data_IF_597339692270
#
_entry.id   IF_597339692270
#
_cell.length_a   1.000
_cell.length_b   1.000
_cell.length_c   1.000
_cell.angle_alpha   90.00
_cell.angle_beta   90.00
_cell.angle_gamma   90.00
#
_symmetry.space_group_name_H-M   'P 1'
#
loop_
_entity.id
_entity.type
_entity.pdbx_description
1 polymer ?
#
# COMPACT_ATOMS: atom_id res chain seq x y z
N UNK A 1 -57.51 14.67 4.39
CA UNK A 1 -56.67 13.98 4.20
C UNK A 1 -55.26 14.53 2.88
N UNK A 2 -55.53 15.86 2.77
CA UNK A 2 -54.38 16.56 1.95
C UNK A 2 -52.96 16.70 2.83
N UNK A 3 -53.57 16.74 3.82
CA UNK A 3 -52.67 17.62 4.97
C UNK A 3 -51.34 16.09 5.43
N UNK A 4 -52.00 15.29 5.46
CA UNK A 4 -50.74 13.81 5.72
C UNK A 4 -50.40 13.78 4.57
N UNK A 5 -50.79 13.53 3.99
CA UNK A 5 -49.67 13.40 2.15
C UNK A 5 -48.90 14.40 2.03
N UNK A 6 -48.88 15.87 2.67
CA UNK A 6 -47.71 16.61 2.46
C UNK A 6 -46.86 16.53 3.42
N UNK A 7 -47.21 15.72 4.89
CA UNK A 7 -46.24 15.53 6.04
C UNK A 7 -45.47 14.52 5.95
N UNK A 8 -46.08 13.33 4.93
CA UNK A 8 -45.54 11.98 4.74
C UNK A 8 -44.42 12.22 3.29
N UNK A 9 -44.62 12.88 2.78
CA UNK A 9 -43.60 13.85 1.27
C UNK A 9 -42.47 14.22 1.97
N UNK A 10 -42.59 15.13 2.92
CA UNK A 10 -41.28 15.98 3.60
C UNK A 10 -40.44 14.68 3.93
N UNK A 11 -40.82 13.80 5.07
CA UNK A 11 -40.16 12.85 5.93
C UNK A 11 -39.41 11.69 4.92
N UNK A 12 -39.97 11.95 3.77
CA UNK A 12 -39.34 10.42 2.51
C UNK A 12 -37.66 11.63 2.16
N UNK A 13 -38.15 13.09 1.74
CA UNK A 13 -37.33 13.50 1.20
C UNK A 13 -35.80 14.03 1.97
N UNK A 14 -36.62 14.19 3.69
CA UNK A 14 -35.23 14.48 4.57
C UNK A 14 -34.70 12.88 5.14
N UNK A 15 -35.03 11.63 4.81
CA UNK A 15 -34.15 10.84 4.72
C UNK A 15 -33.89 10.01 3.85
N UNK A 16 -33.69 10.42 2.56
CA UNK A 16 -33.07 10.32 1.13
C UNK A 16 -31.47 11.30 0.68
N UNK A 17 -31.52 12.52 2.42
CA UNK A 17 -30.17 13.02 2.22
C UNK A 17 -29.11 12.61 2.96
N UNK A 18 -29.62 11.57 3.72
CA UNK A 18 -27.89 10.71 4.37
C UNK A 18 -27.25 9.78 3.99
N UNK A 19 -26.95 10.09 2.62
CA UNK A 19 -26.27 9.61 1.21
C UNK A 19 -25.02 10.41 1.26
N UNK A 20 -25.06 10.94 2.11
CA UNK A 20 -23.48 11.76 2.15
C UNK A 20 -22.71 10.44 2.59
N UNK A 21 -22.19 9.28 1.71
CA UNK A 21 -21.38 8.66 1.22
C UNK A 21 -19.87 9.36 1.91
N UNK A 22 -19.48 9.29 3.53
CA UNK A 22 -18.30 10.08 4.04
C UNK A 22 -16.98 9.82 2.72
N UNK A 23 -16.87 10.81 1.92
CA UNK A 23 -15.89 10.75 1.02
C UNK A 23 -14.59 10.66 1.42
N UNK A 24 -13.83 9.60 1.54
CA UNK A 24 -12.95 8.97 2.13
C UNK A 24 -11.60 9.90 1.14
N UNK A 25 -10.47 9.87 1.98
CA UNK A 25 -9.47 11.19 1.99
C UNK A 25 -8.86 10.83 0.18
N UNK A 26 -8.68 9.53 0.40
CA UNK A 26 -8.22 9.80 -1.06
C UNK A 26 -9.16 9.38 -2.30
N UNK A 27 -10.51 9.62 -2.11
CA UNK A 27 -11.65 10.14 -3.22
C UNK A 27 -11.62 11.28 -3.56
N UNK A 28 -11.23 12.25 -1.72
CA UNK A 28 -10.83 13.81 -2.09
C UNK A 28 -10.05 14.26 -2.67
N UNK A 29 -8.48 12.97 -3.05
CA UNK A 29 -7.75 14.08 -3.42
C UNK A 29 -7.32 13.27 -5.27
N UNK A 30 -7.75 12.08 -5.51
CA UNK A 30 -8.27 11.63 -6.72
C UNK A 30 -9.16 12.75 -7.44
N UNK A 31 -10.26 13.57 -7.05
CA UNK A 31 -11.02 14.43 -7.80
C UNK A 31 -10.40 15.58 -7.72
N UNK A 32 -9.14 16.50 -7.29
CA UNK A 32 -8.49 17.29 -7.82
C UNK A 32 -7.16 17.16 -8.19
N UNK A 33 -7.15 16.04 -9.39
CA UNK A 33 -5.99 15.28 -10.14
C UNK A 33 -6.55 16.19 -11.53
N UNK A 34 -5.59 16.94 -12.37
CA UNK A 34 -5.56 17.42 -13.15
C UNK A 34 -6.36 16.36 -14.60
N UNK A 35 -6.74 16.95 -15.96
CA UNK A 35 -6.89 15.96 -16.49
C UNK A 35 -5.81 15.25 -17.21
N UNK A 36 -5.90 14.06 -17.56
CA UNK A 36 -4.60 13.74 -18.58
C UNK A 36 -4.40 14.50 -19.46
N UNK A 37 -3.11 14.96 -19.78
CA UNK A 37 -2.83 15.92 -20.85
C UNK A 37 -3.43 15.06 -21.87
N UNK A 38 -3.94 15.81 -23.52
CA UNK A 38 -3.93 15.41 -24.65
C UNK A 38 -2.38 15.22 -25.36
N UNK A 39 -2.69 14.05 -25.97
CA UNK A 39 -1.52 13.58 -26.80
C UNK A 39 -0.84 15.01 -27.54
N UNK A 40 0.10 16.02 -27.30
CA UNK A 40 0.16 16.70 -28.04
C UNK A 40 1.67 16.97 -27.71
N UNK A 41 2.30 16.93 -28.45
CA UNK A 41 4.00 17.57 -29.01
C UNK A 41 4.11 18.41 -29.18
N UNK A 42 2.97 19.47 -29.19
CA UNK A 42 2.95 21.07 -29.91
C UNK A 42 2.52 21.64 -28.76
N UNK A 43 3.00 21.39 -27.39
CA UNK A 43 2.77 21.88 -25.75
C UNK A 43 3.53 23.08 -25.32
N UNK A 44 3.16 24.32 -25.50
CA UNK A 44 4.61 25.23 -24.70
C UNK A 44 5.35 24.64 -23.00
N UNK A 45 6.75 24.91 -23.28
CA UNK A 45 7.11 24.56 -21.88
C UNK A 45 6.28 25.14 -20.74
N UNK A 46 6.15 26.60 -20.64
CA UNK A 46 5.02 27.34 -19.73
C UNK A 46 3.79 26.22 -19.21
N UNK A 47 3.49 25.80 -20.55
CA UNK A 47 2.07 24.54 -20.31
C UNK A 47 2.42 23.37 -18.90
N UNK A 48 3.67 23.25 -20.21
CA UNK A 48 4.41 21.47 -19.11
C UNK A 48 4.77 22.37 -17.82
N UNK A 49 5.11 23.08 -17.50
CA UNK A 49 5.73 23.49 -15.92
C UNK A 49 4.56 24.23 -15.42
N UNK A 50 3.39 24.68 -15.67
CA UNK A 50 2.33 25.07 -14.67
C UNK A 50 1.41 23.54 -14.12
N UNK A 51 1.64 22.31 -15.62
CA UNK A 51 1.38 21.13 -15.05
C UNK A 51 1.64 20.53 -14.19
N UNK A 52 3.07 20.36 -14.86
CA UNK A 52 3.74 19.76 -13.51
C UNK A 52 3.75 20.35 -12.28
N UNK A 53 4.11 21.72 -11.85
CA UNK A 53 3.46 22.14 -10.51
C UNK A 53 2.00 22.03 -10.10
N UNK A 54 1.13 21.92 -10.83
CA UNK A 54 0.13 21.78 -9.95
C UNK A 54 -0.22 20.01 -9.46
N UNK A 55 0.48 19.09 -10.41
CA UNK A 55 0.53 17.96 -9.83
C UNK A 55 1.62 18.07 -8.62
N UNK A 56 2.90 18.55 -8.64
CA UNK A 56 3.78 18.91 -7.37
C UNK A 56 3.08 19.37 -6.02
N UNK A 57 2.30 20.12 -6.02
CA UNK A 57 1.21 20.94 -5.27
C UNK A 57 0.74 19.61 -4.59
N UNK A 58 -0.19 18.87 -5.24
CA UNK A 58 -0.94 18.04 -5.17
C UNK A 58 -0.10 16.83 -4.30
N UNK A 59 0.72 16.24 -4.85
CA UNK A 59 1.90 15.02 -4.51
C UNK A 59 2.36 15.83 -3.00
N UNK A 60 2.66 17.30 -2.79
CA UNK A 60 3.42 17.75 -1.33
C UNK A 60 2.14 17.39 -0.24
N UNK A 61 0.98 17.75 -1.16
CA UNK A 61 -0.39 17.73 0.27
C UNK A 61 -0.82 16.44 0.96
N UNK A 62 -0.52 15.10 -0.82
CA UNK A 62 -1.05 13.72 0.03
C UNK A 62 0.74 13.34 0.59
N UNK A 63 1.77 13.66 0.47
CA UNK A 63 2.59 13.31 1.25
C UNK A 63 2.43 14.20 2.69
N UNK A 64 2.31 15.08 3.02
CA UNK A 64 2.11 15.63 4.04
C UNK A 64 0.92 15.02 4.81
N UNK A 65 -0.03 14.76 4.15
CA UNK A 65 -1.48 13.79 4.85
C UNK A 65 -0.90 12.55 5.28
N UNK A 66 -0.26 12.05 4.30
CA UNK A 66 0.21 10.72 5.02
C UNK A 66 1.31 10.73 6.02
N UNK A 67 2.31 11.75 6.14
CA UNK A 67 2.73 11.87 7.28
C UNK A 67 2.00 12.12 8.35
N UNK A 68 1.10 12.95 8.69
CA UNK A 68 0.21 13.18 9.44
C UNK A 68 -0.46 11.62 9.87
N UNK A 69 -1.15 11.36 9.11
CA UNK A 69 -1.80 10.08 10.16
C UNK A 69 -0.47 8.75 10.04
N UNK A 70 0.56 8.68 9.82
CA UNK A 70 1.33 7.91 10.56
C UNK A 70 1.98 8.39 11.71
N UNK A 71 1.55 10.01 12.19
CA UNK A 71 2.16 10.32 13.43
C UNK A 71 1.09 9.86 14.21
N UNK A 72 -0.31 10.16 13.68
CA UNK A 72 -1.14 9.63 14.64
C UNK A 72 -1.39 8.01 14.90
N UNK A 73 -1.40 7.57 13.92
CA UNK A 73 -0.87 5.75 13.92
C UNK A 73 0.16 5.79 15.23
N UNK A 74 1.25 6.30 14.96
CA UNK A 74 2.18 5.90 15.91
C UNK A 74 1.63 6.35 17.62
N UNK A 75 1.18 7.37 16.95
CA UNK A 75 1.00 8.34 18.64
C UNK A 75 -0.20 7.46 19.69
N UNK A 76 -1.15 6.71 18.36
CA UNK A 76 -1.80 5.54 19.24
C UNK A 76 -1.51 4.07 20.02
N UNK A 77 -0.38 3.98 19.11
CA UNK A 77 0.70 3.05 19.67
C UNK A 77 1.50 3.24 20.74
N UNK A 78 2.21 4.45 21.10
CA UNK A 78 3.17 5.25 22.16
C UNK A 78 2.21 4.81 22.98
N UNK A 79 0.72 6.11 23.09
CA UNK A 79 0.21 6.12 23.85
C UNK A 79 -0.67 5.00 25.23
N UNK A 80 -0.61 3.99 23.97
CA UNK A 80 -1.51 2.45 24.71
C UNK A 80 -0.05 1.45 24.64
N UNK A 81 1.19 2.28 24.90
CA UNK A 81 2.33 1.05 25.47
C UNK A 81 2.20 0.53 26.64
N UNK A 82 1.67 1.21 27.74
CA UNK A 82 1.60 0.87 28.86
C UNK A 82 0.83 -0.22 29.45
N UNK A 83 -0.63 0.17 28.47
CA UNK A 83 -1.80 -0.61 28.18
C UNK A 83 -1.42 -2.10 27.53
N UNK A 84 -0.79 -1.99 26.50
CA UNK A 84 -0.55 -2.83 25.74
C UNK A 84 0.29 -3.87 26.36
N UNK A 85 1.55 -3.84 27.20
CA UNK A 85 2.32 -4.07 28.14
C UNK A 85 1.28 -5.25 29.15
N UNK A 86 0.38 -4.26 29.26
CA UNK A 86 -0.16 -4.37 30.69
C UNK A 86 -1.26 -5.67 29.86
N UNK A 87 -2.06 -5.33 29.32
CA UNK A 87 -2.83 -6.54 28.11
C UNK A 87 -2.21 -7.49 27.78
N UNK A 88 -1.10 -7.17 26.91
CA UNK A 88 -0.62 -8.82 26.65
C UNK A 88 -0.04 -10.10 27.85
N UNK A 89 0.06 -9.06 29.21
CA UNK A 89 -0.03 -9.80 30.42
C UNK A 89 -1.00 -10.04 30.80
N UNK A 90 -1.81 -9.36 30.81
CA UNK A 90 -3.19 -9.86 31.37
C UNK A 90 -3.82 -11.02 30.50
N UNK A 91 -3.37 -11.24 29.31
CA UNK A 91 -3.29 -12.04 27.74
C UNK A 91 -2.70 -13.51 28.40
N UNK A 92 -1.54 -13.15 28.36
CA UNK A 92 -0.85 -14.57 29.38
C UNK A 92 -0.69 -14.61 30.33
N UNK A 93 -1.85 -14.21 31.52
CA UNK A 93 -2.08 -14.47 32.40
C UNK A 93 -3.52 -15.44 32.59
N UNK A 94 -4.48 -14.98 31.68
CA UNK A 94 -5.83 -15.78 31.66
C UNK A 94 -5.66 -16.91 30.40
N UNK A 95 -4.35 -16.39 29.52
CA UNK A 95 -3.88 -18.04 28.70
C UNK A 95 -3.19 -19.24 29.57
N UNK A 96 -2.44 -19.07 30.29
CA UNK A 96 -1.57 -19.88 31.09
C UNK A 96 -1.79 -19.70 32.26
N UNK A 97 -2.97 -19.53 32.94
CA UNK A 97 -3.35 -19.34 34.16
C UNK A 97 -2.00 -18.56 34.88
N UNK A 98 -1.17 -18.04 34.81
CA UNK A 98 -0.22 -17.52 35.58
C UNK A 98 -0.43 -16.50 36.74
N UNK A 99 -0.45 -16.18 38.22
CA UNK A 99 -0.35 -15.41 39.16
C UNK A 99 -0.04 -14.16 39.24
N UNK A 100 -0.69 -12.75 39.94
CA UNK A 100 -0.34 -11.71 39.56
C UNK A 100 1.50 -11.64 40.16
N UNK A 101 1.92 -13.07 41.14
CA UNK A 101 2.94 -12.69 41.21
C UNK A 101 4.36 -13.57 40.27
N UNK A 102 3.86 -14.47 39.71
CA UNK A 102 4.43 -15.09 38.46
C UNK A 102 4.81 -13.79 37.23
N UNK A 103 3.62 -12.96 36.93
CA UNK A 103 3.71 -11.94 36.35
C UNK A 103 4.60 -11.07 36.56
N UNK A 104 4.49 -10.49 38.02
CA UNK A 104 5.71 -9.11 38.46
C UNK A 104 6.82 -9.72 38.73
N UNK A 105 6.98 -10.94 38.83
CA UNK A 105 8.47 -11.70 38.71
C UNK A 105 9.29 -11.65 36.65
N UNK A 106 7.61 -11.61 36.13
CA UNK A 106 7.98 -11.55 34.66
C UNK A 106 8.99 -10.18 34.34
N UNK A 107 7.90 -9.26 34.95
CA UNK A 107 8.31 -7.77 34.87
C UNK A 107 9.62 -7.21 34.99
N UNK A 108 10.03 -7.64 36.14
CA UNK A 108 11.28 -7.58 37.11
C UNK A 108 12.51 -8.04 36.53
N UNK A 109 12.37 -8.88 35.29
CA UNK A 109 13.78 -9.29 35.24
C UNK A 109 14.06 -10.68 35.86
N UNK A 110 13.74 -10.66 37.11
CA UNK A 110 14.80 -11.61 38.18
C UNK A 110 13.97 -12.64 38.68
N UNK A 111 14.12 -13.74 37.35
CA UNK A 111 13.40 -14.76 37.44
C UNK A 111 14.67 -15.74 37.65
N UNK A 112 14.79 -16.66 38.69
CA UNK A 112 16.06 -17.76 38.48
C UNK A 112 15.46 -18.50 37.82
N UNK A 113 16.56 -19.25 37.51
CA UNK A 113 16.47 -20.36 36.01
C UNK A 113 15.24 -21.51 36.66
N UNK A 114 15.34 -21.36 37.56
CA UNK A 114 14.56 -23.24 38.25
C UNK A 114 12.91 -22.15 38.05
N UNK A 115 12.68 -20.86 38.35
CA UNK A 115 11.37 -20.02 38.19
C UNK A 115 11.27 -20.48 36.63
N UNK A 116 12.05 -19.98 35.81
CA UNK A 116 11.99 -20.10 34.52
C UNK A 116 11.39 -21.12 33.80
N UNK A 117 11.95 -22.49 34.39
CA UNK A 117 11.65 -23.83 34.10
C UNK A 117 10.57 -24.35 34.51
N UNK A 118 9.57 -23.98 35.70
CA UNK A 118 8.25 -24.12 35.88
C UNK A 118 7.40 -23.08 35.28
N UNK A 119 7.83 -21.91 35.07
CA UNK A 119 6.94 -21.14 34.11
C UNK A 119 7.01 -21.66 32.79
N UNK A 120 8.08 -22.11 32.10
CA UNK A 120 8.03 -22.21 30.80
C UNK A 120 6.96 -23.91 31.19
N UNK A 121 7.40 -24.87 31.87
CA UNK A 121 6.22 -26.10 31.72
C UNK A 121 4.83 -25.88 32.51
N UNK A 122 4.73 -24.24 32.76
CA UNK A 122 3.32 -24.51 33.19
C UNK A 122 2.75 -24.02 31.76
N UNK A 123 3.20 -22.94 31.11
CA UNK A 123 2.54 -22.69 29.91
C UNK A 123 2.50 -23.37 29.01
N UNK A 124 3.36 -24.86 28.85
CA UNK A 124 3.59 -25.50 27.86
C UNK A 124 2.27 -26.64 28.16
N UNK A 125 2.13 -26.92 29.43
CA UNK A 125 0.73 -28.07 30.12
C UNK A 125 -0.40 -27.51 29.96
N UNK A 126 -0.44 -26.14 30.00
CA UNK A 126 -1.71 -25.64 29.99
C UNK A 126 -2.41 -25.15 27.89
N UNK A 127 -1.44 -25.35 27.42
CA UNK A 127 -1.38 -24.89 25.75
C UNK A 127 -2.01 -26.15 24.69
N UNK A 128 -1.51 -27.38 25.39
CA UNK A 128 -1.21 -28.83 24.35
C UNK A 128 -1.32 -29.91 25.20
N UNK A 129 -1.23 -30.45 26.25
CA UNK A 129 -1.73 -31.80 26.39
C UNK A 129 -0.44 -32.39 26.47
N UNK A 130 0.82 -32.25 25.94
CA UNK A 130 1.84 -32.80 25.05
C UNK A 130 2.91 -32.56 26.21
N UNK A 131 4.41 -33.54 25.89
CA UNK A 131 5.74 -33.35 26.20
C UNK A 131 6.99 -32.42 25.65
N UNK A 132 7.73 -32.58 26.27
CA UNK A 132 8.26 -31.75 26.22
C UNK A 132 9.42 -32.70 25.03
N UNK A 133 9.82 -33.63 24.59
CA UNK A 133 9.72 -34.54 24.09
C UNK A 133 9.26 -34.17 22.40
N UNK A 134 8.04 -33.66 22.20
CA UNK A 134 7.43 -33.31 21.22
C UNK A 134 7.30 -32.10 20.54
N UNK A 135 7.64 -31.29 21.45
CA UNK A 135 8.59 -30.05 20.91
C UNK A 135 9.66 -29.82 20.50
N UNK A 136 10.67 -30.63 20.83
CA UNK A 136 12.17 -30.68 20.08
C UNK A 136 12.14 -31.17 18.82
N UNK A 137 10.72 -32.20 18.76
CA UNK A 137 10.61 -32.93 17.19
C UNK A 137 10.35 -31.54 16.57
N UNK A 138 9.40 -30.65 16.71
CA UNK A 138 8.59 -29.53 16.24
C UNK A 138 9.38 -28.65 15.33
N UNK A 139 10.68 -28.02 16.54
CA UNK A 139 12.03 -26.89 16.39
C UNK A 139 12.58 -27.58 15.31
N UNK A 140 12.50 -29.13 14.38
CA UNK A 140 13.11 -29.69 13.66
C UNK A 140 12.47 -29.95 12.18
N UNK A 141 11.36 -29.44 12.32
CA UNK A 141 10.24 -29.84 11.31
C UNK A 141 10.98 -28.64 10.29
N UNK A 142 10.36 -28.75 8.86
CA UNK A 142 10.55 -27.89 7.55
C UNK A 142 9.34 -27.02 7.65
N UNK A 143 9.96 -25.85 7.16
CA UNK A 143 8.19 -24.57 7.04
C UNK A 143 7.18 -25.33 7.05
N UNK A 144 6.99 -26.05 5.47
CA UNK A 144 6.38 -27.18 5.20
C UNK A 144 5.23 -28.47 6.06
N UNK A 145 6.22 -28.25 7.04
CA UNK A 145 6.08 -29.76 8.22
C UNK A 145 5.31 -28.68 9.31
N UNK A 146 5.52 -27.50 9.72
CA UNK A 146 5.37 -26.94 10.44
C UNK A 146 3.56 -26.22 10.15
N UNK A 147 3.56 -25.51 9.13
CA UNK A 147 1.71 -25.38 8.58
C UNK A 147 1.76 -27.25 8.72
N UNK A 148 1.45 -28.02 8.26
CA UNK A 148 1.06 -29.02 8.16
C UNK A 148 0.92 -29.83 9.73
N UNK A 149 1.70 -29.17 10.76
CA UNK A 149 1.25 -29.58 12.37
C UNK A 149 0.11 -28.41 12.37
N UNK A 150 0.19 -27.06 12.19
CA UNK A 150 -1.15 -26.26 12.76
C UNK A 150 -2.01 -26.56 11.89
N UNK A 151 -2.60 -27.12 10.66
CA UNK A 151 -3.60 -27.21 10.61
C UNK A 151 -3.94 -28.28 10.78
N UNK A 152 -2.85 -29.51 11.06
CA UNK A 152 -3.57 -30.64 11.96
C UNK A 152 -4.11 -30.28 13.17
N UNK A 153 -3.26 -29.40 13.79
CA UNK A 153 -3.74 -29.17 15.43
C UNK A 153 -5.54 -28.56 15.20
N UNK A 154 -5.34 -27.73 14.61
CA UNK A 154 -6.81 -26.96 14.37
C UNK A 154 -7.60 -27.79 13.73
N UNK A 155 -7.67 -28.92 13.20
CA UNK A 155 -8.54 -30.10 13.09
C UNK A 155 -8.89 -31.00 13.79
N UNK A 156 -7.57 -31.42 14.86
CA UNK A 156 -7.46 -32.14 16.09
C UNK A 156 -8.01 -31.87 17.22
N UNK A 157 -7.86 -30.41 17.60
CA UNK A 157 -9.09 -29.98 18.40
C UNK A 157 -10.19 -29.55 18.76
N UNK A 158 -11.02 -29.54 17.30
CA UNK A 158 -12.06 -29.88 16.75
C UNK A 158 -12.98 -31.08 16.81
N UNK A 159 -11.83 -31.91 16.70
CA UNK A 159 -12.25 -33.80 16.55
C UNK A 159 -12.28 -34.71 18.40
N UNK A 160 -10.87 -33.66 19.22
CA UNK A 160 -11.04 -34.61 20.59
C UNK A 160 -11.91 -34.09 21.49
N UNK A 161 -12.88 -32.78 21.32
CA UNK A 161 -13.46 -31.96 21.99
C UNK A 161 -14.80 -33.20 22.20
N UNK A 162 -14.67 -33.86 22.81
CA UNK A 162 -16.34 -34.81 23.13
C UNK A 162 -16.82 -33.62 24.15
N UNK A 163 -16.14 -32.45 25.22
CA UNK A 163 -16.41 -31.52 25.71
C UNK A 163 -15.83 -30.38 26.13
N UNK A 164 -16.23 -29.75 24.95
CA UNK A 164 -14.67 -28.56 25.14
C UNK A 164 -15.08 -27.54 26.34
N UNK A 165 -14.40 -27.68 27.22
CA UNK A 165 -14.48 -26.30 28.34
C UNK A 165 -14.72 -24.93 27.27
N UNK A 166 -15.77 -24.00 28.32
CA UNK A 166 -15.71 -22.64 27.69
C UNK A 166 -14.32 -22.13 27.56
N UNK A 167 -13.47 -22.00 27.83
CA UNK A 167 -12.12 -21.46 27.39
C UNK A 167 -11.36 -22.13 26.62
N UNK A 168 -11.68 -23.25 26.08
CA UNK A 168 -10.99 -24.23 24.91
C UNK A 168 -11.92 -23.66 23.71
N UNK A 169 -12.89 -23.55 23.81
CA UNK A 169 -13.86 -22.95 22.67
C UNK A 169 -13.59 -21.86 22.50
N UNK A 170 -13.45 -20.34 23.40
CA UNK A 170 -13.06 -19.58 23.14
C UNK A 170 -11.59 -19.13 22.51
N UNK A 171 -10.92 -19.89 22.97
CA UNK A 171 -9.11 -20.06 22.08
C UNK A 171 -9.32 -20.41 20.74
N UNK A 172 -10.13 -21.32 20.62
CA UNK A 172 -9.91 -21.76 19.06
C UNK A 172 -10.94 -21.13 18.30
N UNK A 173 -12.22 -20.43 18.60
CA UNK A 173 -12.19 -19.29 17.95
C UNK A 173 -11.53 -18.11 17.55
N UNK A 174 -11.15 -17.51 18.61
CA UNK A 174 -9.83 -16.94 18.64
C UNK A 174 -8.99 -17.07 17.80
N UNK A 175 -8.10 -18.50 17.43
CA UNK A 175 -7.50 -19.21 16.58
C UNK A 175 -7.38 -18.90 15.23
N UNK A 176 -8.90 -19.55 15.20
CA UNK A 176 -9.92 -19.47 13.61
C UNK A 176 -10.16 -18.02 12.96
N UNK A 177 -10.75 -17.10 14.00
CA UNK A 177 -10.39 -15.65 13.68
C UNK A 177 -9.12 -15.15 12.97
N UNK A 178 -8.36 -15.28 13.93
CA UNK A 178 -6.89 -14.42 13.76
C UNK A 178 -6.00 -15.50 11.91
N UNK A 179 -6.16 -16.59 11.77
CA UNK A 179 -6.25 -18.11 10.66
C UNK A 179 -7.14 -16.65 9.90
N UNK A 180 -8.17 -16.76 9.76
CA UNK A 180 -9.28 -16.03 8.60
C UNK A 180 -8.65 -14.63 8.09
N UNK A 181 -8.63 -13.80 9.03
CA UNK A 181 -7.59 -12.82 8.78
C UNK A 181 -5.97 -12.63 8.19
N UNK A 182 -5.18 -13.51 8.70
CA UNK A 182 -4.29 -13.63 7.82
C UNK A 182 -4.24 -14.65 6.78
N UNK A 183 -5.65 -15.21 6.03
CA UNK A 183 -5.69 -15.16 4.77
C UNK A 183 -6.13 -14.20 4.22
N UNK A 184 -6.81 -13.58 4.54
CA UNK A 184 -7.43 -12.35 4.05
C UNK A 184 -6.54 -11.43 3.45
N UNK A 185 -5.75 -11.41 4.58
CA UNK A 185 -4.42 -10.26 3.94
C UNK A 185 -3.39 -10.90 3.09
N UNK A 186 -3.27 -11.97 3.24
CA UNK A 186 -2.81 -12.26 1.98
C UNK A 186 -3.16 -12.54 0.58
N UNK A 187 -4.55 -12.82 0.22
CA UNK A 187 -5.06 -12.57 -0.85
C UNK A 187 -5.57 -11.45 -1.47
N UNK A 188 -5.40 -10.33 -0.53
CA UNK A 188 -5.83 -9.44 -0.53
C UNK A 188 -4.20 -8.34 -1.01
N UNK A 189 -3.25 -8.79 -0.61
CA UNK A 189 -1.91 -8.39 -1.09
C UNK A 189 -1.57 -9.02 -2.46
N UNK A 190 -2.02 -9.94 -2.36
CA UNK A 190 -1.65 -11.22 -3.56
C UNK A 190 -2.57 -10.14 -5.08
N UNK A 191 -3.62 -9.21 -4.94
CA UNK A 191 -4.20 -8.46 -5.78
C UNK A 191 -3.70 -7.46 -5.77
N UNK A 192 -3.27 -6.99 -4.56
CA UNK A 192 -2.19 -5.47 -5.05
C UNK A 192 -0.98 -5.58 -6.01
N UNK A 193 -0.11 -6.44 -5.42
CA UNK A 193 0.40 -7.28 -5.99
C UNK A 193 0.81 -7.07 -7.22
N UNK A 194 -0.55 -7.76 -8.05
CA UNK A 194 -0.65 -8.37 -9.60
C UNK A 194 -0.76 -6.80 -10.06
N UNK A 195 -1.96 -5.96 -9.17
CA UNK A 195 -1.85 -4.83 -10.11
C UNK A 195 -0.36 -4.09 -10.03
N UNK A 196 -0.12 -3.74 -9.32
CA UNK A 196 1.87 -3.36 -9.08
C UNK A 196 2.48 -3.78 -9.89
N UNK A 197 2.70 -5.39 -10.38
CA UNK A 197 3.48 -5.75 -11.43
C UNK A 197 2.45 -5.24 -13.02
N UNK A 198 1.43 -5.51 -12.47
CA UNK A 198 0.45 -4.16 -14.56
C UNK A 198 0.79 -3.26 -14.65
N UNK A 199 0.75 -2.39 -13.84
CA UNK A 199 1.50 -1.22 -13.71
C UNK A 199 2.71 -1.13 -14.42
N UNK A 200 3.41 -1.83 -13.45
CA UNK A 200 5.21 -1.55 -13.47
C UNK A 200 5.74 -2.49 -15.32
N UNK A 201 4.67 -3.31 -15.43
CA UNK A 201 4.43 -3.80 -16.82
C UNK A 201 4.27 -3.06 -18.38
N UNK A 202 3.70 -1.82 -17.65
CA UNK A 202 2.77 -0.50 -18.80
C UNK A 202 3.73 0.28 -19.24
N UNK A 203 5.18 0.40 -18.14
CA UNK A 203 6.31 1.88 -18.16
C UNK A 203 6.72 0.85 -19.04
N UNK A 204 7.61 -0.21 -18.62
CA UNK A 204 9.01 -0.85 -18.69
C UNK A 204 8.92 -1.65 -19.89
N UNK A 205 7.40 -1.42 -20.38
CA UNK A 205 7.43 -1.83 -21.93
C UNK A 205 8.07 -0.74 -23.24
N UNK A 206 7.37 0.38 -22.14
CA UNK A 206 8.10 1.63 -23.76
C UNK A 206 9.20 2.30 -23.13
N UNK A 207 9.98 1.78 -21.49
CA UNK A 207 11.41 1.84 -21.18
C UNK A 207 12.26 1.35 -21.89
N UNK A 208 12.25 0.06 -22.49
CA UNK A 208 12.93 -1.39 -23.04
C UNK A 208 12.60 -1.15 -24.11
N UNK A 209 12.04 0.07 -25.24
CA UNK A 209 11.80 -0.20 -26.53
C UNK A 209 12.86 0.05 -27.05
N UNK A 210 13.23 -1.35 -27.86
CA UNK A 210 14.82 -1.01 -28.75
C UNK A 210 14.67 0.08 -29.83
N UNK A 211 13.46 0.79 -30.36
CA UNK A 211 13.24 1.87 -30.87
C UNK A 211 13.08 3.07 -30.16
N UNK A 212 12.97 2.84 -28.88
CA UNK A 212 13.26 4.33 -28.21
C UNK A 212 15.05 4.15 -28.09
N UNK A 213 15.40 3.23 -27.45
CA UNK A 213 16.72 3.58 -27.03
C UNK A 213 17.58 4.13 -28.68
N UNK A 214 17.48 3.28 -29.42
CA UNK A 214 17.77 4.01 -30.59
C UNK A 214 17.72 5.56 -31.22
N UNK A 215 16.47 5.80 -31.16
CA UNK A 215 16.21 6.64 -31.06
C UNK A 215 16.99 7.54 -30.38
N UNK A 216 16.89 7.26 -29.12
CA UNK A 216 17.78 9.12 -28.09
C UNK A 216 19.09 8.42 -28.70
N UNK A 217 19.29 7.33 -29.27
CA UNK A 217 21.22 7.47 -29.37
C UNK A 217 21.70 8.12 -30.64
N UNK A 218 20.60 8.04 -31.43
CA UNK A 218 20.67 8.99 -32.83
C UNK A 218 20.49 10.41 -32.64
N UNK A 219 19.83 11.30 -31.48
CA UNK A 219 19.24 12.38 -31.03
C UNK A 219 20.93 12.69 -30.83
N UNK A 220 21.27 11.98 -29.29
CA UNK A 220 22.40 12.50 -28.96
C UNK A 220 23.87 12.61 -29.74
N UNK A 221 23.85 11.40 -30.28
CA UNK A 221 24.60 11.39 -32.05
C UNK A 221 25.05 13.07 -32.54
N UNK A 222 23.68 13.62 -33.04
CA UNK A 222 23.53 14.43 -33.94
C UNK A 222 24.10 15.86 -32.94
N UNK A 223 23.29 15.41 -31.66
CA UNK A 223 23.41 16.76 -30.94
C UNK A 223 25.16 16.85 -30.41
N UNK A 224 26.09 15.95 -30.34
CA UNK A 224 27.62 16.35 -30.27
C UNK A 224 28.16 16.30 -31.00
N UNK A 225 27.66 15.97 -32.19
CA UNK A 225 27.91 16.69 -33.43
C UNK A 225 27.80 18.06 -33.92
N UNK A 226 26.54 18.53 -33.36
CA UNK A 226 26.38 19.95 -33.55
C UNK A 226 26.98 20.38 -32.58
N UNK A 227 27.25 20.58 -30.99
CA UNK A 227 28.41 21.13 -30.23
C UNK A 227 29.26 21.13 -30.86
N UNK A 228 30.11 19.87 -31.62
CA UNK A 228 31.27 19.62 -31.91
C UNK A 228 31.81 20.89 -33.19
N UNK A 229 30.81 21.81 -33.69
CA UNK A 229 30.92 22.43 -34.58
C UNK A 229 30.96 23.97 -34.11
N UNK A 230 30.70 24.03 -33.01
CA UNK A 230 30.64 25.52 -32.36
C UNK A 230 31.59 25.87 -32.41
N UNK A 231 31.68 27.30 -32.56
CA UNK A 231 32.92 28.13 -32.06
C UNK A 231 34.30 27.61 -33.57
N UNK A 232 33.69 26.92 -34.54
CA UNK A 232 34.85 26.87 -35.46
C UNK A 232 34.45 27.92 -36.66
N UNK A 233 35.40 28.52 -36.83
CA UNK A 233 35.98 29.68 -37.47
C UNK A 233 35.77 29.31 -39.10
N UNK A 234 35.02 28.33 -39.61
CA UNK A 234 35.72 28.40 -41.31
C UNK A 234 34.35 28.27 -42.04
N UNK A 235 32.87 28.43 -41.81
CA UNK A 235 31.99 28.74 -42.67
C UNK A 235 30.88 27.40 -42.61
N UNK A 236 30.85 26.56 -41.11
CA UNK A 236 30.19 26.06 -41.48
C UNK A 236 28.67 25.85 -40.41
N UNK A 237 27.99 27.06 -40.61
CA UNK A 237 26.69 27.88 -40.34
C UNK A 237 25.58 26.89 -41.03
N UNK A 238 25.77 26.86 -42.56
CA UNK A 238 24.73 26.07 -43.55
C UNK A 238 24.75 24.38 -42.80
N UNK A 239 25.78 23.91 -42.69
CA UNK A 239 25.69 22.17 -41.89
C UNK A 239 25.06 22.47 -40.71
N UNK A 240 25.61 23.47 -40.11
CA UNK A 240 24.72 23.62 -38.42
C UNK A 240 23.36 23.42 -38.32
N UNK A 241 22.80 24.54 -39.55
CA UNK A 241 21.72 24.81 -39.61
C UNK A 241 20.68 23.17 -39.86
N UNK A 242 21.54 22.87 -41.05
CA UNK A 242 20.72 21.99 -41.48
C UNK A 242 20.81 20.41 -40.46
N UNK A 243 21.89 20.30 -39.77
CA UNK A 243 21.63 19.29 -38.64
C UNK A 243 20.40 19.48 -37.30
N UNK A 244 20.81 21.03 -37.30
CA UNK A 244 19.47 21.57 -36.17
C UNK A 244 18.05 21.29 -36.44
N UNK A 245 17.71 21.41 -37.99
CA UNK A 245 16.50 20.78 -38.50
C UNK A 245 16.52 19.46 -38.23
N UNK A 246 17.67 18.71 -38.45
CA UNK A 246 17.86 17.07 -38.53
C UNK A 246 16.98 16.77 -37.05
N UNK A 247 17.91 17.29 -36.02
CA UNK A 247 17.67 16.87 -34.50
C UNK A 247 16.51 17.24 -33.89
N UNK A 248 15.62 18.79 -34.81
CA UNK A 248 14.18 19.18 -34.16
C UNK A 248 13.74 17.94 -34.71
N UNK A 249 13.20 17.31 -36.24
CA UNK A 249 12.79 16.42 -36.60
C UNK A 249 12.60 15.01 -36.01
N UNK A 250 13.79 14.73 -35.64
CA UNK A 250 14.18 13.80 -34.54
C UNK A 250 12.90 13.46 -33.28
N UNK A 251 13.50 14.52 -32.76
CA UNK A 251 13.23 15.09 -31.67
C UNK A 251 11.56 14.83 -31.50
N UNK A 252 10.83 15.39 -32.55
CA UNK A 252 9.44 15.46 -33.10
C UNK A 252 8.91 14.15 -33.60
N UNK A 253 9.70 13.37 -34.18
CA UNK A 253 9.42 12.00 -34.29
C UNK A 253 9.30 11.30 -32.51
N UNK A 254 10.45 11.15 -32.10
CA UNK A 254 10.49 10.94 -30.82
C UNK A 254 8.96 10.93 -29.81
N UNK A 255 9.03 12.33 -29.83
CA UNK A 255 7.85 12.35 -29.18
C UNK A 255 6.27 12.13 -29.46
N UNK A 256 6.26 12.41 -31.32
CA UNK A 256 5.11 11.65 -31.37
C UNK A 256 4.53 10.09 -31.68
N UNK A 257 5.65 9.09 -31.07
CA UNK A 257 5.70 7.82 -31.15
C UNK A 257 5.32 7.07 -29.90
N UNK A 258 6.09 8.28 -28.44
CA UNK A 258 6.13 7.56 -27.46
C UNK A 258 5.23 8.33 -26.07
N UNK A 259 5.13 9.68 -27.13
CA UNK A 259 4.09 10.42 -25.37
C UNK A 259 2.56 9.87 -25.54
N UNK A 260 2.12 9.34 -26.61
CA UNK A 260 0.98 8.91 -26.84
C UNK A 260 0.74 7.46 -25.83
N UNK A 261 1.83 6.53 -26.26
CA UNK A 261 2.13 5.65 -25.32
C UNK A 261 1.66 5.21 -23.80
N UNK A 262 2.98 6.33 -23.50
CA UNK A 262 3.45 6.84 -22.47
C UNK A 262 1.64 7.70 -21.57
N UNK A 263 1.37 8.64 -22.15
CA UNK A 263 -0.18 9.10 -21.48
C UNK A 263 -1.46 7.64 -21.69
N UNK A 264 -1.27 6.84 -22.43
CA UNK A 264 -1.68 5.58 -22.81
C UNK A 264 -1.94 4.51 -21.51
N UNK A 265 -0.51 4.76 -20.99
CA UNK A 265 0.04 3.50 -19.95
C UNK A 265 -0.34 4.13 -18.78
N UNK A 266 -0.42 5.72 -18.42
CA UNK A 266 -0.92 6.72 -17.14
C UNK A 266 -2.68 6.48 -17.49
N UNK A 267 -3.45 6.50 -18.21
CA UNK A 267 -4.94 6.10 -18.66
C UNK A 267 -4.98 4.51 -17.74
N UNK A 268 -4.52 3.65 -18.05
CA UNK A 268 -4.89 2.51 -17.81
C UNK A 268 -4.18 2.34 -16.00
N UNK A 269 -2.66 2.74 -15.63
CA UNK A 269 -2.46 3.10 -14.43
C UNK A 269 -3.99 3.52 -13.64
N UNK A 270 -4.04 4.87 -14.31
CA UNK A 270 -5.55 5.15 -13.59
C UNK A 270 -6.52 4.34 -13.20
N UNK A 271 -6.46 3.53 -14.21
CA UNK A 271 -8.02 2.41 -14.15
C UNK A 271 -7.33 1.45 -13.29
N UNK A 272 -6.15 1.03 -12.95
CA UNK A 272 -6.02 -0.26 -12.51
C UNK A 272 -5.78 0.36 -10.76
N UNK A 273 -5.51 1.34 -10.66
CA UNK A 273 -5.31 2.24 -9.17
C UNK A 273 -6.47 2.42 -8.67
N UNK A 274 -7.54 3.10 -9.33
CA UNK A 274 -8.90 3.12 -8.92
C UNK A 274 -9.65 1.86 -8.82
N UNK A 275 -9.56 0.97 -9.37
CA UNK A 275 -9.65 -0.54 -9.37
C UNK A 275 -9.79 -1.45 -8.01
N UNK A 276 -8.10 -0.91 -7.81
CA UNK A 276 -7.72 -1.58 -6.29
C UNK A 276 -7.73 -0.73 -4.95
N UNK A 277 -7.96 0.47 -4.90
CA UNK A 277 -8.59 1.15 -4.17
C UNK A 277 -9.28 0.32 -2.82
N UNK A 278 -10.42 -0.65 -3.30
CA UNK A 278 -10.81 -1.41 -2.37
C UNK A 278 -10.04 -1.89 -1.37
N UNK A 279 -9.46 -2.95 -2.39
CA UNK A 279 -8.50 -3.71 -2.15
C UNK A 279 -7.40 -2.89 -0.83
N UNK A 280 -6.96 -1.59 -1.18
CA UNK A 280 -5.95 -0.95 -0.60
C UNK A 280 -6.90 -0.80 1.09
N UNK A 281 -7.75 -0.09 0.78
CA UNK A 281 -9.03 0.07 2.29
C UNK A 281 -9.23 -1.22 3.12
N UNK A 282 -9.00 -2.30 2.51
CA UNK A 282 -9.35 -3.48 2.74
C UNK A 282 -8.07 -4.01 3.48
N UNK A 283 -6.92 -3.85 3.25
CA UNK A 283 -5.66 -4.30 3.67
C UNK A 283 -5.53 -3.44 4.77
N UNK A 284 -5.55 -2.20 4.66
CA UNK A 284 -5.78 -1.27 5.81
C UNK A 284 -6.49 -1.45 6.81
N UNK A 285 -7.85 -1.99 6.67
CA UNK A 285 -8.65 -2.11 7.78
C UNK A 285 -8.14 -3.83 8.41
N UNK A 286 -7.74 -4.68 7.55
CA UNK A 286 -7.41 -5.71 8.28
C UNK A 286 -5.99 -5.92 9.05
N UNK A 287 -5.25 -4.52 8.87
CA UNK A 287 -4.14 -4.57 9.49
C UNK A 287 -4.25 -3.86 10.70
N UNK A 288 -5.45 -3.09 10.89
CA UNK A 288 -5.66 -2.18 12.21
C UNK A 288 -6.65 -3.47 12.77
N UNK A 289 -6.61 -4.38 12.63
CA UNK A 289 -7.79 -5.56 13.27
C UNK A 289 -6.84 -6.11 13.99
N UNK A 290 -5.93 -6.85 13.09
CA UNK A 290 -4.45 -7.69 13.68
C UNK A 290 -3.99 -6.91 14.48
N UNK A 291 -4.00 -4.96 14.39
CA UNK A 291 -2.53 -4.83 15.22
C UNK A 291 -3.68 -4.94 16.51
N UNK A 292 -4.90 -4.10 16.78
CA UNK A 292 -6.35 -4.34 18.26
C UNK A 292 -5.80 -6.03 18.53
N UNK A 293 -5.89 -7.12 17.81
CA UNK A 293 -6.72 -8.26 18.09
C UNK A 293 -4.93 -8.23 19.20
N UNK A 294 -4.02 -8.12 18.68
CA UNK A 294 -1.99 -8.25 19.08
C UNK A 294 -2.25 -7.55 20.43
N UNK A 295 -2.36 -6.24 20.03
CA UNK A 295 -2.22 -5.19 21.10
C UNK A 295 -2.85 -4.41 21.54
N UNK A 296 -4.02 -4.41 21.71
CA UNK A 296 -5.53 -4.57 21.83
C UNK A 296 -5.37 -2.53 21.48
N UNK A 297 -4.86 -2.27 20.90
CA UNK A 297 -4.57 -0.70 19.96
C UNK A 297 -5.44 -0.58 19.15
N UNK A 298 -6.23 0.27 19.12
CA UNK A 298 -7.19 0.73 18.30
C UNK A 298 -6.46 1.66 17.45
N UNK A 299 -6.38 1.62 16.25
CA UNK A 299 -6.16 2.13 14.82
C UNK A 299 -7.04 3.20 14.63
N UNK A 300 -7.02 4.18 14.06
CA UNK A 300 -8.01 5.14 14.01
C UNK A 300 -8.41 4.77 12.26
N UNK A 301 -9.24 4.98 12.14
CA UNK A 301 -9.90 4.10 11.03
C UNK A 301 -9.39 4.86 9.36
N UNK A 302 -9.22 6.27 9.79
CA UNK A 302 -8.12 7.16 8.39
C UNK A 302 -6.92 6.67 8.30
N UNK A 303 -6.30 5.61 9.14
CA UNK A 303 -5.14 5.41 9.07
C UNK A 303 -4.87 4.10 7.71
N UNK A 304 -6.25 3.50 7.63
CA UNK A 304 -6.44 2.65 6.57
C UNK A 304 -6.25 2.87 5.18
N UNK A 305 -5.86 4.63 5.32
CA UNK A 305 -5.89 4.84 4.04
C UNK A 305 -4.34 5.47 3.26
N UNK A 306 -3.44 4.78 4.35
CA UNK A 306 -2.08 5.82 4.22
C UNK A 306 -1.85 4.34 2.79
N UNK A 307 -2.22 3.77 2.85
CA UNK A 307 -1.89 2.19 1.36
C UNK A 307 -2.33 3.32 -0.08
N UNK A 308 -3.73 3.10 -0.07
CA UNK A 308 -4.01 4.10 -1.08
C UNK A 308 -3.56 5.63 -1.29
N UNK A 309 -3.30 6.22 -0.43
CA UNK A 309 -2.69 7.47 -0.68
C UNK A 309 -1.15 7.67 -1.54
N UNK A 310 -0.43 6.43 -0.98
CA UNK A 310 0.62 6.15 -1.36
C UNK A 310 0.93 5.63 -2.44
N UNK A 311 -0.47 5.03 -3.39
CA UNK A 311 -0.39 4.55 -4.43
C UNK A 311 -0.82 5.44 -5.44
N UNK A 312 -1.66 6.34 -4.63
CA UNK A 312 -2.05 7.60 -5.24
C UNK A 312 -0.93 8.54 -5.54
N UNK A 313 -0.01 8.70 -4.94
CA UNK A 313 1.24 9.35 -4.98
C UNK A 313 2.21 8.53 -6.02
N UNK A 314 2.42 7.38 -6.08
CA UNK A 314 2.48 7.00 -7.42
C UNK A 314 2.51 7.21 -8.42
N UNK A 315 1.31 7.08 -8.45
CA UNK A 315 0.36 7.50 -10.08
C UNK A 315 0.74 9.06 -10.54
N UNK A 316 0.80 9.73 -9.07
CA UNK A 316 0.88 11.56 -9.35
C UNK A 316 2.81 11.58 -10.47
N UNK A 317 3.43 10.84 -9.54
CA UNK A 317 4.82 10.91 -10.25
C UNK A 317 5.05 10.43 -11.42
N UNK A 318 4.03 9.17 -12.29
CA UNK A 318 3.40 8.77 -13.87
C UNK A 318 2.86 10.20 -14.53
N UNK A 319 1.72 10.37 -13.81
CA UNK A 319 1.51 11.74 -14.34
C UNK A 319 2.17 12.82 -14.70
N UNK A 320 3.16 13.06 -13.58
CA UNK A 320 3.78 14.29 -13.70
C UNK A 320 4.89 13.99 -14.95
N UNK A 321 5.17 12.93 -15.20
CA UNK A 321 6.18 12.68 -16.11
C UNK A 321 5.37 12.80 -17.90
N UNK A 322 4.17 12.69 -17.50
CA UNK A 322 3.02 12.85 -19.04
C UNK A 322 4.07 13.17 -20.10
N UNK A 323 4.94 14.14 -20.03
CA UNK A 323 5.54 15.04 -21.18
C UNK A 323 7.25 15.09 -21.23
N UNK A 324 7.35 13.54 -20.74
CA UNK A 324 8.95 13.19 -20.40
C UNK A 324 9.60 13.13 -22.13
N UNK A 325 8.49 12.77 -22.92
CA UNK A 325 9.19 12.21 -24.62
C UNK A 325 8.91 13.61 -25.38
N UNK A 326 8.71 14.74 -24.77
CA UNK A 326 8.62 15.65 -25.19
C UNK A 326 10.41 16.27 -25.09
N UNK A 327 11.36 16.57 -26.13
CA UNK A 327 12.35 16.70 -25.92
C UNK A 327 12.93 18.07 -26.78
N UNK A 328 11.72 18.85 -27.00
CA UNK A 328 12.29 20.21 -27.67
C UNK A 328 10.36 20.63 -27.53
N UNK A 329 10.92 22.23 -27.54
CA UNK A 329 10.01 23.26 -26.98
C UNK A 329 10.20 24.60 -27.54
N UNK A 330 9.04 24.80 -28.59
CA UNK A 330 9.24 25.82 -29.67
C UNK A 330 9.32 26.72 -28.35
N UNK A 331 10.24 27.71 -28.43
CA UNK A 331 10.12 28.86 -27.83
C UNK A 331 9.15 29.96 -28.93
#
# INVERSE_FOLDING_TARGET
MKIMKTILFFSILFLACNFLQAQNLTDNYLNKIPPIPKESCDISKAEVETFQEQIGVLDTEIKNQIRLLRQQENAQVKNSEARSKQNAMQQMSQQYGLSQEEMNKMQSGKMSEADKKALANKMMQQQTNMSMGEVQNLGKMSEAGKKAYMEAYGTEAMATSSQPNAVQKKESEKAKDSYELMNEQQSVMAKINDASQKIGNLYTAIEKDPKRIQMLANIEKMQSKFTSMIGANGGQGDSMDSLAVKIKNEQNKYCQLFTPQYCNAVNQHFTILTNSLPDQFRLGEITAEMTKKQTVVEIPAICAEIGSLEDLRGYLDKLQNAYQYKLYYPE
#
